data_IF_256387475114
#
_entry.id   IF_256387475114
#
_cell.length_a   1.000
_cell.length_b   1.000
_cell.length_c   1.000
_cell.angle_alpha   90.00
_cell.angle_beta   90.00
_cell.angle_gamma   90.00
#
_symmetry.space_group_name_H-M   'P 1'
#
loop_
_entity.id
_entity.type
_entity.pdbx_description
1 polymer ?
#
# COMPACT_ATOMS: atom_id res chain seq x y z
N UNK A 1 10.22 11.98 -5.17
CA UNK A 1 8.96 11.88 -5.14
C UNK A 1 8.68 13.40 -5.41
N UNK A 2 7.36 13.94 -6.03
CA UNK A 2 6.91 15.06 -6.28
C UNK A 2 6.07 15.58 -4.95
N UNK A 3 5.68 14.42 -4.10
CA UNK A 3 4.95 14.33 -2.89
C UNK A 3 5.45 14.64 -1.41
N UNK A 4 6.21 13.14 -1.36
CA UNK A 4 6.86 12.10 -0.28
C UNK A 4 8.68 12.31 -0.64
N UNK A 5 9.32 13.45 -1.24
CA UNK A 5 10.22 13.97 -1.62
C UNK A 5 11.30 12.52 -1.94
N UNK A 6 11.79 12.30 -0.53
CA UNK A 6 12.81 11.02 -0.64
C UNK A 6 12.56 10.01 -0.28
N UNK A 7 11.73 9.08 -0.96
CA UNK A 7 11.25 7.75 -0.54
C UNK A 7 12.73 6.74 -0.63
N UNK A 8 12.77 6.53 0.61
CA UNK A 8 13.71 5.71 1.12
C UNK A 8 13.48 3.61 0.92
N UNK A 9 13.80 3.35 0.08
CA UNK A 9 13.59 1.77 0.02
C UNK A 9 14.86 0.75 0.95
N UNK A 10 14.26 -0.61 1.95
CA UNK A 10 15.13 -1.15 2.34
C UNK A 10 15.19 -2.53 1.76
N UNK A 11 16.44 -2.91 1.19
CA UNK A 11 16.83 -4.36 0.33
C UNK A 11 15.61 -5.24 -0.35
N UNK A 12 14.80 -5.33 0.56
CA UNK A 12 13.90 -6.80 0.33
C UNK A 12 12.82 -5.55 -0.72
N UNK A 13 12.60 -4.17 -0.38
CA UNK A 13 11.53 -3.60 -0.86
C UNK A 13 12.11 -3.09 -2.28
N UNK A 14 13.45 -2.95 -2.40
CA UNK A 14 14.34 -2.71 -3.58
C UNK A 14 14.20 -3.84 -4.61
N UNK A 15 14.42 -5.51 -4.08
CA UNK A 15 14.40 -6.37 -4.52
C UNK A 15 13.21 -6.76 -5.53
N UNK A 16 11.83 -6.28 -5.09
CA UNK A 16 10.49 -6.59 -5.25
C UNK A 16 10.52 -5.41 -6.28
N UNK A 17 10.72 -3.76 -6.16
CA UNK A 17 10.79 -3.25 -6.99
C UNK A 17 11.43 -3.41 -8.24
N UNK A 18 12.69 -3.86 -8.38
CA UNK A 18 13.06 -4.48 -9.66
C UNK A 18 12.22 -5.29 -10.64
N UNK A 19 11.37 -5.94 -10.37
CA UNK A 19 11.18 -7.03 -10.81
C UNK A 19 9.55 -6.50 -11.66
N UNK A 20 9.89 -7.09 -13.36
CA UNK A 20 8.92 -6.69 -13.99
C UNK A 20 7.74 -6.54 -14.11
N UNK A 21 7.06 -7.38 -13.07
CA UNK A 21 5.81 -7.35 -11.70
C UNK A 21 5.39 -6.22 -11.57
N UNK A 22 6.37 -5.27 -10.94
CA UNK A 22 6.16 -3.43 -10.02
C UNK A 22 6.82 -3.00 -11.53
N UNK A 23 7.75 -2.61 -12.14
CA UNK A 23 8.38 -2.01 -12.84
C UNK A 23 7.47 -1.74 -14.02
N UNK A 24 5.84 -2.70 -14.43
CA UNK A 24 5.07 -2.42 -15.42
C UNK A 24 3.81 -1.51 -14.95
N UNK A 25 3.84 -1.18 -13.85
CA UNK A 25 3.06 -0.19 -13.00
C UNK A 25 3.76 1.49 -13.34
N UNK A 26 4.37 1.47 -14.09
CA UNK A 26 5.37 3.04 -14.40
C UNK A 26 4.20 3.02 -16.13
N UNK A 27 3.60 2.47 -16.53
CA UNK A 27 2.77 2.50 -17.77
C UNK A 27 1.52 2.44 -17.52
N UNK A 28 0.99 2.53 -16.10
CA UNK A 28 0.10 2.22 -15.76
C UNK A 28 -0.84 3.52 -15.01
N UNK A 29 -1.35 4.14 -15.70
CA UNK A 29 -2.06 5.41 -15.14
C UNK A 29 -2.93 5.30 -13.99
N UNK A 30 -3.25 6.12 -13.20
CA UNK A 30 -3.48 6.10 -11.27
C UNK A 30 -5.01 6.50 -12.01
N UNK A 31 -5.39 7.67 -12.60
CA UNK A 31 -6.08 7.48 -13.04
C UNK A 31 -6.73 7.29 -14.20
N UNK A 32 -6.42 6.77 -15.20
CA UNK A 32 -6.88 6.05 -16.45
C UNK A 32 -6.67 7.36 -17.31
N UNK A 33 -8.09 7.85 -17.99
CA UNK A 33 -8.18 8.86 -19.01
C UNK A 33 -8.14 10.31 -18.22
N UNK A 34 -7.91 10.50 -16.88
CA UNK A 34 -8.65 11.71 -16.06
C UNK A 34 -7.70 12.94 -16.73
N UNK A 35 -6.76 12.37 -17.43
CA UNK A 35 -5.48 13.66 -17.60
C UNK A 35 -6.06 14.21 -19.06
N UNK A 36 -7.39 14.18 -19.68
CA UNK A 36 -7.98 14.81 -21.26
C UNK A 36 -8.83 15.99 -20.33
N UNK A 37 -8.88 15.78 -18.85
CA UNK A 37 -9.71 17.10 -17.90
C UNK A 37 -9.10 17.69 -17.18
N UNK A 38 -7.60 16.97 -16.35
CA UNK A 38 -7.10 17.56 -15.40
C UNK A 38 -5.43 17.15 -16.00
N UNK A 39 -4.55 18.40 -17.11
CA UNK A 39 -3.92 17.49 -17.54
C UNK A 39 -2.81 17.34 -16.71
N UNK A 40 -2.63 17.72 -15.48
CA UNK A 40 -1.39 16.85 -14.89
C UNK A 40 -1.25 15.35 -14.20
N UNK A 41 -2.72 15.10 -14.45
CA UNK A 41 -3.20 13.64 -13.69
C UNK A 41 -2.47 12.57 -14.70
N UNK A 42 -1.02 12.84 -14.86
CA UNK A 42 -0.38 12.03 -15.43
C UNK A 42 0.38 10.70 -14.91
N UNK A 43 0.51 10.33 -13.43
CA UNK A 43 1.06 9.75 -12.49
C UNK A 43 0.33 8.58 -12.79
N UNK A 44 1.57 7.43 -12.28
CA UNK A 44 1.11 5.89 -12.33
C UNK A 44 1.12 5.85 -11.41
N UNK A 45 0.50 4.22 -11.36
CA UNK A 45 0.65 3.51 -10.13
C UNK A 45 1.87 3.06 -9.41
N UNK A 46 2.91 3.08 -10.20
CA UNK A 46 4.18 3.13 -9.71
C UNK A 46 4.49 3.73 -8.73
N UNK A 47 4.07 5.20 -9.04
CA UNK A 47 4.46 6.51 -7.74
C UNK A 47 3.27 6.20 -6.91
N UNK A 48 1.97 5.91 -7.33
CA UNK A 48 1.48 5.24 -5.76
C UNK A 48 1.49 4.50 -4.80
N UNK A 49 2.47 3.49 -5.33
CA UNK A 49 2.92 1.99 -4.74
C UNK A 49 4.09 2.48 -3.53
N UNK A 50 4.71 3.52 -4.32
CA UNK A 50 6.31 3.74 -3.71
C UNK A 50 5.49 4.77 -2.69
N UNK A 51 4.41 5.46 -2.86
CA UNK A 51 4.11 6.56 -1.94
C UNK A 51 3.10 5.95 -0.66
N UNK A 52 2.37 4.36 -0.58
CA UNK A 52 2.22 3.86 -0.18
C UNK A 52 2.53 2.68 0.85
N UNK A 53 3.58 2.37 0.00
CA UNK A 53 5.12 1.78 0.71
C UNK A 53 6.25 2.74 1.83
N UNK A 54 5.91 4.36 1.61
CA UNK A 54 7.04 5.05 2.35
C UNK A 54 5.69 5.44 3.74
N UNK A 55 4.45 5.85 3.23
CA UNK A 55 3.71 5.53 4.28
C UNK A 55 3.35 4.70 5.81
N UNK A 56 3.36 3.22 4.66
CA UNK A 56 3.18 2.40 5.57
C UNK A 56 4.32 2.18 6.82
N UNK A 57 5.79 2.59 6.13
CA UNK A 57 7.15 2.30 6.74
C UNK A 57 7.19 3.45 7.91
N UNK A 58 6.69 4.58 6.91
CA UNK A 58 6.85 5.63 8.48
C UNK A 58 5.43 5.42 9.50
N UNK A 59 4.42 4.86 9.29
CA UNK A 59 3.43 4.44 10.54
C UNK A 59 4.21 3.49 11.03
N UNK A 60 4.86 2.57 10.68
CA UNK A 60 5.65 1.16 11.20
C UNK A 60 6.43 2.13 12.26
N UNK A 61 7.06 3.06 11.86
CA UNK A 61 8.31 4.04 12.59
C UNK A 61 7.73 4.41 13.41
N UNK A 62 6.50 5.25 13.46
CA UNK A 62 6.06 5.86 14.36
C UNK A 62 5.09 5.08 16.00
N UNK A 63 4.77 3.82 15.20
CA UNK A 63 4.12 2.78 16.40
C UNK A 63 5.19 2.31 17.36
N UNK A 64 6.68 1.96 16.27
CA UNK A 64 7.74 1.22 16.78
C UNK A 64 8.00 2.69 18.18
N UNK A 65 8.42 3.83 17.92
CA UNK A 65 9.11 4.57 18.84
C UNK A 65 8.58 4.94 19.61
N UNK A 66 6.70 4.60 19.90
CA UNK A 66 5.90 4.46 21.08
C UNK A 66 6.01 2.70 22.02
N UNK A 67 6.70 2.52 21.18
CA UNK A 67 6.24 0.65 22.40
C UNK A 67 5.20 -0.08 21.38
N UNK A 68 4.29 0.57 20.55
CA UNK A 68 3.07 0.10 20.12
C UNK A 68 3.05 -1.62 19.00
N UNK A 69 4.65 -1.57 18.74
CA UNK A 69 4.47 -2.81 17.61
C UNK A 69 4.99 -4.51 18.31
N UNK A 70 4.97 -3.94 19.37
CA UNK A 70 5.58 -5.60 20.17
C UNK A 70 4.44 -6.65 19.77
N UNK A 71 3.14 -6.28 19.78
CA UNK A 71 2.28 -7.34 19.09
C UNK A 71 2.47 -7.77 17.84
N UNK A 72 3.22 -7.14 17.01
CA UNK A 72 3.05 -7.75 15.54
C UNK A 72 4.93 -7.91 15.08
N UNK A 73 4.97 -9.15 14.86
CA UNK A 73 6.20 -9.79 14.45
C UNK A 73 6.72 -9.66 13.27
N UNK A 74 8.22 -9.25 13.22
CA UNK A 74 9.09 -8.83 11.96
C UNK A 74 8.51 -9.50 10.54
N UNK A 75 8.01 -10.57 10.67
CA UNK A 75 7.64 -11.26 9.80
C UNK A 75 6.16 -10.04 9.22
N UNK A 76 5.43 -9.76 10.01
CA UNK A 76 4.34 -9.27 10.01
C UNK A 76 4.61 -7.51 9.39
N UNK A 77 5.53 -6.71 10.08
CA UNK A 77 5.94 -5.66 9.44
C UNK A 77 6.76 -6.11 8.23
N UNK A 78 7.35 -6.73 7.80
CA UNK A 78 7.80 -6.79 6.21
C UNK A 78 6.71 -7.02 5.20
N UNK A 79 5.85 -8.13 5.61
CA UNK A 79 4.54 -8.71 5.06
C UNK A 79 3.74 -7.30 4.37
N UNK A 80 3.51 -5.95 5.64
CA UNK A 80 2.82 -5.06 5.75
C UNK A 80 3.77 -3.68 4.66
N UNK A 81 4.44 -3.84 5.09
CA UNK A 81 5.55 -2.90 4.31
C UNK A 81 5.66 -3.10 2.17
N UNK A 82 5.70 -4.69 2.08
CA UNK A 82 5.96 -5.40 0.71
C UNK A 82 4.32 -5.28 0.02
N UNK A 83 3.09 -5.70 1.03
CA UNK A 83 1.59 -5.65 0.64
C UNK A 83 1.49 -4.14 0.34
N UNK A 84 1.60 -2.49 0.61
CA UNK A 84 1.28 -1.77 0.39
C UNK A 84 2.42 -1.69 -0.90
N UNK A 85 3.48 -1.68 -1.14
CA UNK A 85 4.41 -1.94 -2.68
C UNK A 85 3.61 -2.49 -3.57
N UNK A 86 2.55 -3.98 -3.34
CA UNK A 86 2.39 -4.61 -4.32
C UNK A 86 1.02 -4.80 -4.19
N UNK A 87 -0.02 -3.88 -3.56
CA UNK A 87 -1.40 -4.02 -3.73
C UNK A 87 -1.99 -3.83 -5.23
N UNK A 88 -1.42 -3.26 -5.95
CA UNK A 88 -2.28 -2.54 -7.41
C UNK A 88 -1.23 -3.36 -8.70
N UNK A 89 -0.72 -4.22 -8.56
CA UNK A 89 0.17 -4.98 -9.40
C UNK A 89 -0.73 -5.86 -10.51
N UNK A 90 -2.04 -5.54 -9.85
CA UNK A 90 -2.88 -6.47 -10.68
C UNK A 90 -3.80 -5.37 -11.05
N UNK A 91 -3.40 -4.59 -11.43
CA UNK A 91 -4.58 -3.31 -12.68
C UNK A 91 -3.85 -3.20 -14.01
N UNK A 92 -4.95 -3.00 -14.20
CA UNK A 92 -5.39 -3.29 -15.60
C UNK A 92 -4.72 -1.27 -16.11
N UNK A 93 -4.40 -1.35 -17.41
CA UNK A 93 -3.91 0.22 -18.27
C UNK A 93 -5.57 1.33 -17.75
N UNK A 94 -6.50 0.69 -17.86
CA UNK A 94 -7.52 1.54 -17.72
C UNK A 94 -8.29 1.56 -16.14
N UNK A 95 -7.44 1.30 -15.05
CA UNK A 95 -7.72 1.43 -14.12
C UNK A 95 -9.17 0.78 -14.11
N UNK A 96 -9.84 0.81 -13.22
CA UNK A 96 -11.21 0.16 -12.58
C UNK A 96 -12.68 -0.19 -13.95
N UNK A 97 -11.97 1.05 -15.00
CA UNK A 97 -13.10 0.79 -16.26
C UNK A 97 -13.15 -0.63 -16.64
N UNK A 98 -12.08 -1.54 -17.13
CA UNK A 98 -12.13 -2.70 -17.46
C UNK A 98 -12.88 -3.66 -16.33
N UNK A 99 -12.52 -3.60 -15.29
CA UNK A 99 -13.44 -4.47 -14.26
C UNK A 99 -15.36 -4.56 -14.24
N UNK A 100 -15.77 -2.97 -14.76
CA UNK A 100 -17.08 -2.69 -14.79
C UNK A 100 -17.13 -3.32 -16.04
N UNK A 101 -16.25 -3.73 -16.73
CA UNK A 101 -16.69 -3.93 -18.11
C UNK A 101 -16.70 -5.95 -17.79
N UNK A 102 -16.49 -6.04 -17.02
CA UNK A 102 -16.89 -7.17 -16.73
C UNK A 102 -15.32 -8.55 -16.68
N UNK A 103 -14.23 -7.60 -16.46
CA UNK A 103 -13.30 -8.59 -16.40
C UNK A 103 -13.03 -8.73 -15.45
N UNK A 104 -12.04 -10.07 -14.53
CA UNK A 104 -11.68 -10.03 -13.87
C UNK A 104 -11.25 -8.74 -12.67
N UNK A 105 -11.37 -8.94 -11.44
CA UNK A 105 -10.57 -7.85 -10.21
C UNK A 105 -9.66 -7.67 -10.19
N UNK A 106 -8.83 -6.44 -10.09
CA UNK A 106 -7.06 -6.42 -9.98
C UNK A 106 -6.58 -7.13 -8.50
N UNK A 107 -7.58 -7.03 -7.57
CA UNK A 107 -6.91 -8.11 -6.28
C UNK A 107 -6.27 -9.43 -6.77
N UNK A 108 -7.79 -10.03 -7.26
CA UNK A 108 -8.20 -11.65 -7.63
C UNK A 108 -6.78 -11.84 -8.65
N UNK A 109 -6.11 -10.83 -9.32
CA UNK A 109 -4.86 -10.95 -10.90
C UNK A 109 -3.75 -10.87 -9.91
N UNK A 110 -3.94 -9.66 -9.16
CA UNK A 110 -2.83 -9.12 -8.27
C UNK A 110 -2.18 -10.47 -7.05
N UNK A 111 -3.02 -10.89 -6.31
CA UNK A 111 -2.48 -12.31 -5.82
C UNK A 111 -2.20 -13.12 -6.42
N UNK A 112 -2.60 -13.68 -7.45
CA UNK A 112 -2.43 -14.60 -8.64
C UNK A 112 -0.73 -14.00 -8.92
N UNK A 113 -0.35 -12.99 -9.17
CA UNK A 113 1.22 -12.97 -9.85
C UNK A 113 2.04 -12.91 -8.27
N UNK A 114 1.69 -12.73 -7.31
CA UNK A 114 2.42 -12.71 -6.02
C UNK A 114 3.57 -14.13 -6.08
N UNK A 115 2.58 -15.34 -6.81
CA UNK A 115 3.55 -16.43 -6.33
C UNK A 115 4.18 -17.10 -7.60
N UNK A 116 3.58 -16.10 -8.87
CA UNK A 116 4.43 -17.00 -10.20
C UNK A 116 5.98 -15.66 -10.60
N UNK A 117 6.51 -16.46 -11.60
CA UNK A 117 7.42 -15.80 -12.17
C UNK A 117 8.71 -15.40 -11.09
N UNK A 118 9.73 -14.19 -11.99
CA UNK A 118 10.71 -13.58 -10.85
C UNK A 118 9.82 -13.17 -9.66
N UNK A 119 8.87 -12.64 -9.38
CA UNK A 119 8.07 -11.49 -8.16
C UNK A 119 8.25 -13.01 -7.30
N UNK A 120 7.53 -14.08 -7.51
CA UNK A 120 7.56 -15.01 -6.83
C UNK A 120 8.85 -15.60 -6.32
N UNK A 121 9.53 -15.82 -7.09
CA UNK A 121 11.14 -16.53 -6.46
C UNK A 121 11.51 -15.58 -5.48
N UNK A 122 11.43 -13.61 -5.90
CA UNK A 122 11.77 -13.14 -5.09
C UNK A 122 11.47 -12.86 -3.58
N UNK A 123 9.72 -12.91 -3.55
CA UNK A 123 9.31 -13.25 -2.05
C UNK A 123 9.58 -14.05 -1.66
N UNK A 124 9.99 -15.32 -2.03
CA UNK A 124 10.56 -16.71 -1.54
C UNK A 124 11.35 -16.64 -0.83
N UNK A 125 12.57 -15.71 -1.88
CA UNK A 125 14.03 -15.67 -0.96
C UNK A 125 14.35 -14.42 0.18
N UNK A 126 13.09 -14.00 0.23
CA UNK A 126 13.12 -12.60 1.11
C UNK A 126 12.49 -13.38 2.46
N UNK A 127 11.57 -13.56 2.47
CA UNK A 127 10.56 -14.18 4.02
C UNK A 127 9.87 -15.78 3.34
N UNK A 128 10.57 -16.61 2.72
CA UNK A 128 9.77 -17.95 2.73
C UNK A 128 8.33 -18.23 1.77
N UNK A 129 8.20 -19.19 1.63
CA UNK A 129 7.60 -19.58 1.04
C UNK A 129 5.66 -18.88 1.44
N UNK A 130 5.52 -18.91 2.71
CA UNK A 130 4.67 -18.21 3.39
C UNK A 130 4.05 -16.89 3.21
N UNK A 131 5.01 -16.00 2.78
CA UNK A 131 5.38 -14.08 2.81
C UNK A 131 4.37 -14.17 1.75
N UNK A 132 4.19 -14.87 0.14
CA UNK A 132 3.44 -14.57 -0.48
C UNK A 132 1.72 -14.69 -0.28
N UNK A 133 1.72 -15.26 0.38
CA UNK A 133 0.05 -16.18 1.65
C UNK A 133 0.07 -14.94 2.40
N UNK A 134 0.62 -14.38 3.22
CA UNK A 134 1.07 -12.83 4.12
C UNK A 134 0.44 -12.13 3.51
N UNK A 135 0.81 -11.33 2.42
CA UNK A 135 0.83 -9.89 1.74
C UNK A 135 -0.56 -10.42 0.54
N UNK A 136 -1.08 -11.53 -0.10
CA UNK A 136 -1.95 -11.65 -0.19
C UNK A 136 -3.20 -11.36 0.41
N UNK A 137 -3.27 -11.90 1.44
CA UNK A 137 -4.26 -11.72 2.74
C UNK A 137 -4.47 -10.77 3.60
N UNK A 138 -3.39 -9.67 3.45
CA UNK A 138 -3.27 -8.65 3.56
C UNK A 138 -4.30 -7.21 2.97
N UNK A 139 -3.98 -7.68 1.61
CA UNK A 139 -4.21 -6.87 0.46
C UNK A 139 -5.86 -7.28 0.46
N UNK A 140 -6.10 -8.40 0.52
CA UNK A 140 -7.74 -9.19 0.83
C UNK A 140 -8.57 -8.75 1.88
N UNK A 141 -7.53 -8.18 3.15
CA UNK A 141 -8.53 -7.80 4.46
C UNK A 141 -8.64 -9.04 5.04
N UNK A 142 -8.20 -10.05 4.82
CA UNK A 142 -8.36 -11.14 5.46
C UNK A 142 -7.14 -11.60 6.36
N UNK A 143 -6.29 -10.36 6.94
CA UNK A 143 -5.49 -11.06 7.55
C UNK A 143 -5.74 -10.87 9.27
N UNK A 144 -5.22 -11.77 9.96
CA UNK A 144 -5.15 -11.80 11.52
C UNK A 144 -3.87 -10.92 11.92
N UNK A 145 -3.31 -10.40 11.42
CA UNK A 145 -2.43 -9.17 11.75
C UNK A 145 -2.60 -7.65 12.08
N UNK A 146 -2.41 -7.49 13.72
CA UNK A 146 -2.67 -5.69 13.82
C UNK A 146 -2.36 -5.28 12.49
N UNK A 147 -1.42 -5.11 12.27
CA UNK A 147 -1.00 -4.14 10.91
C UNK A 147 -1.92 -4.12 9.68
N UNK A 148 -3.22 -4.82 9.66
CA UNK A 148 -4.15 -5.26 8.99
C UNK A 148 -4.75 -4.25 8.33
N UNK A 149 -5.29 -2.99 8.91
CA UNK A 149 -5.62 -1.82 9.06
C UNK A 149 -5.08 -0.91 8.42
N UNK A 150 -3.45 -1.07 8.04
CA UNK A 150 -2.35 -0.04 7.24
C UNK A 150 -2.56 -0.39 5.81
N UNK A 151 -3.56 -1.39 5.46
CA UNK A 151 -3.58 -2.13 3.92
C UNK A 151 -5.01 -1.97 3.35
N UNK A 152 -5.69 -2.62 4.33
CA UNK A 152 -6.89 -2.97 3.99
C UNK A 152 -7.76 -2.60 4.79
N UNK A 153 -8.71 -1.37 5.27
CA UNK A 153 -9.73 -0.59 6.30
C UNK A 153 -10.21 0.40 6.18
N UNK A 154 -10.81 0.87 6.74
CA UNK A 154 -11.79 2.39 6.96
C UNK A 154 -11.20 3.89 6.75
N UNK A 155 -9.84 3.64 6.96
CA UNK A 155 -8.46 4.26 7.18
C UNK A 155 -7.17 4.17 6.53
N UNK A 156 -7.13 3.40 5.26
CA UNK A 156 -6.15 2.81 4.93
C UNK A 156 -4.94 3.91 4.54
N UNK A 157 -3.74 3.47 4.42
CA UNK A 157 -2.50 4.37 3.88
C UNK A 157 -2.92 4.61 2.37
N UNK A 158 -3.55 3.30 1.65
CA UNK A 158 -3.51 3.56 0.33
C UNK A 158 -4.32 4.71 -0.07
N UNK A 159 -5.56 4.91 0.42
CA UNK A 159 -6.37 5.94 0.80
C UNK A 159 -5.86 7.35 0.68
N UNK A 160 -5.31 7.00 2.15
CA UNK A 160 -4.58 8.52 2.19
C UNK A 160 -3.10 9.07 1.09
N UNK A 161 -2.88 8.19 0.50
CA UNK A 161 -1.72 8.26 -0.58
C UNK A 161 -2.51 8.54 -1.41
N UNK A 162 -3.33 8.01 -2.22
CA UNK A 162 -4.20 8.30 -3.25
C UNK A 162 -4.90 9.31 -3.24
N UNK A 163 -5.52 9.96 -2.33
CA UNK A 163 -6.58 11.04 -2.12
C UNK A 163 -5.13 11.96 -2.30
N UNK A 164 -4.42 11.83 -1.50
CA UNK A 164 -3.11 13.40 -1.05
C UNK A 164 -2.23 13.78 -2.96
N UNK A 165 -2.07 12.67 -3.70
CA UNK A 165 -1.10 12.12 -4.71
C UNK A 165 -2.44 12.81 -6.05
N UNK A 166 -3.86 12.86 -6.25
CA UNK A 166 -4.45 12.53 -7.17
C UNK A 166 -4.92 14.48 -6.65
N UNK A 167 -5.36 14.62 -5.72
CA UNK A 167 -5.64 16.22 -5.78
C UNK A 167 -4.79 16.90 -5.76
N UNK A 168 -2.81 16.75 -5.47
CA UNK A 168 -1.95 17.36 -5.97
C UNK A 168 -1.86 17.25 -7.50
N UNK A 169 -1.42 16.18 -7.94
CA UNK A 169 -1.31 16.12 -9.52
C UNK A 169 -2.66 16.70 -10.26
N UNK A 170 -3.96 16.73 -9.43
CA UNK A 170 -4.80 17.27 -10.54
C UNK A 170 -5.05 18.84 -10.38
N UNK A 171 -4.58 19.11 -9.20
CA UNK A 171 -4.71 20.36 -9.01
C UNK A 171 -5.69 21.10 -8.73
N UNK A 172 -6.36 20.46 -7.53
CA UNK A 172 -7.79 20.19 -6.84
C UNK A 172 -7.20 20.68 -5.36
N UNK A 173 -8.33 21.28 -4.63
CA UNK A 173 -8.35 22.32 -3.51
C UNK A 173 -8.64 20.27 -2.58
N UNK A 174 -8.75 19.42 -2.94
CA UNK A 174 -9.91 18.46 -2.60
C UNK A 174 -8.90 16.91 -2.06
N UNK A 175 -8.64 16.47 -0.51
CA UNK A 175 -7.50 15.66 -0.78
C UNK A 175 -6.43 16.38 -0.07
N UNK A 176 -6.25 17.23 0.49
CA UNK A 176 -5.33 17.88 1.78
C UNK A 176 -5.51 17.17 2.74
N UNK A 177 -4.48 16.33 3.28
CA UNK A 177 -4.75 15.76 4.36
C UNK A 177 -3.85 15.75 5.33
N UNK A 178 -3.55 16.30 6.74
CA UNK A 178 -2.52 16.17 7.23
C UNK A 178 -2.06 14.65 7.53
N UNK A 179 -1.02 14.38 6.88
CA UNK A 179 -0.59 12.79 6.73
C UNK A 179 0.19 13.07 7.92
N UNK A 180 1.00 13.77 8.68
CA UNK A 180 1.97 13.58 9.78
C UNK A 180 1.27 13.26 10.50
N UNK A 181 0.45 14.13 11.01
CA UNK A 181 -0.37 14.84 12.12
C UNK A 181 -1.44 12.64 12.40
N UNK A 182 -1.76 12.11 11.26
CA UNK A 182 -2.61 11.30 11.18
C UNK A 182 -1.78 9.97 11.06
N UNK A 183 -0.33 10.50 11.27
CA UNK A 183 0.14 8.89 11.34
C UNK A 183 0.98 9.06 12.43
N UNK A 184 1.01 10.21 13.19
CA UNK A 184 1.22 11.01 14.65
C UNK A 184 0.04 9.97 15.42
N UNK A 185 -1.05 9.91 15.14
CA UNK A 185 -2.08 9.25 15.76
C UNK A 185 -2.25 8.34 15.56
N UNK A 186 -2.30 7.36 14.65
CA UNK A 186 -2.39 5.82 14.62
C UNK A 186 -1.89 5.37 15.89
N UNK A 187 -2.34 4.20 16.09
CA UNK A 187 -1.99 3.63 17.54
C UNK A 187 -3.32 2.51 17.52
N UNK A 188 -2.58 0.64 18.13
CA UNK A 188 -3.02 -0.20 18.16
C UNK A 188 -4.24 -0.14 19.05
N UNK A 189 -5.22 -0.92 19.01
CA UNK A 189 -6.36 -0.73 19.97
C UNK A 189 -6.79 -2.09 20.27
N UNK A 190 -7.18 -2.63 21.20
CA UNK A 190 -7.67 -3.71 21.40
C UNK A 190 -9.46 -3.71 21.42
N UNK A 191 -10.03 -4.29 20.39
CA UNK A 191 -11.44 -4.13 20.39
C UNK A 191 -11.99 -5.82 20.49
N UNK A 192 -11.26 -6.58 20.99
CA UNK A 192 -11.87 -8.03 21.86
C UNK A 192 -10.53 -8.18 22.58
N UNK A 193 -10.74 -9.49 23.48
CA UNK A 193 -9.33 -9.99 24.43
C UNK A 193 -8.94 -10.42 23.39
N UNK A 194 -7.56 -9.91 23.23
CA UNK A 194 -6.17 -10.52 22.46
C UNK A 194 -6.27 -10.05 21.11
N UNK A 195 -7.13 -9.39 20.37
CA UNK A 195 -7.52 -9.22 19.12
C UNK A 195 -7.12 -7.00 19.33
N UNK A 196 -6.08 -6.94 18.20
CA UNK A 196 -5.82 -5.59 18.20
C UNK A 196 -5.89 -5.52 16.73
N UNK A 197 -6.68 -3.87 16.44
CA UNK A 197 -6.96 -3.48 14.86
C UNK A 197 -6.28 -1.75 15.22
N UNK A 198 -5.50 -1.28 14.00
CA UNK A 198 -5.53 -0.45 13.88
C UNK A 198 -6.59 0.71 13.89
N UNK A 199 -6.14 1.82 14.96
CA UNK A 199 -7.29 2.86 14.98
C UNK A 199 -6.32 4.62 15.08
N UNK A 200 -7.15 5.54 15.68
CA UNK A 200 -6.58 6.89 15.61
C UNK A 200 -6.75 7.15 17.17
N UNK A 201 -5.64 7.73 17.76
CA UNK A 201 -6.45 8.24 19.43
C UNK A 201 -6.96 9.66 19.27
N UNK A 202 -7.57 9.31 20.04
CA UNK A 202 -8.60 10.93 20.44
C UNK A 202 -7.68 11.88 20.42
N UNK A 203 -6.87 12.98 20.71
CA UNK A 203 -6.54 14.38 20.97
C UNK A 203 -7.55 14.65 21.90
N UNK A 204 -7.48 14.57 22.97
CA UNK A 204 -8.33 15.91 23.98
C UNK A 204 -7.92 17.02 23.34
#
# INVERSE_FOLDING_TARGET
DPLWDNIRLDGSALRVLDTPAVQRLRYVRQLGHAFLVYPGATHSRFEHALGAYHLTKSALTALAERGELDPATEDDRLAARLAALLHDIGHYPFSHSLEEAGFLHHESLGVAKLTRGELGEVLVSIGGPSLAGRIGDLIRGRSASPLGGLISGSLDLDKIEYLSRDARMCGVPYGAVDVDRLLASLTLIETSPGHLELGVQEKG
#
